data_IF_591002806340
#
_entry.id   IF_591002806340
#
_cell.length_a   1.000
_cell.length_b   1.000
_cell.length_c   1.000
_cell.angle_alpha   90.00
_cell.angle_beta   90.00
_cell.angle_gamma   90.00
#
_symmetry.space_group_name_H-M   'P 1'
#
loop_
_entity.id
_entity.type
_entity.pdbx_description
1 polymer ?
#
# COMPACT_ATOMS: atom_id res chain seq x y z
N UNK A 1 22.60 4.12 -0.91
CA UNK A 1 22.49 3.10 -0.06
C UNK A 1 20.63 3.25 0.29
N UNK A 2 20.84 3.88 1.30
CA UNK A 2 19.37 4.25 2.09
C UNK A 2 18.34 4.71 1.60
N UNK A 3 18.46 5.03 0.10
CA UNK A 3 17.04 5.60 -1.04
C UNK A 3 17.25 4.41 -1.73
N UNK A 4 17.60 3.33 -2.12
CA UNK A 4 17.52 2.11 -2.69
C UNK A 4 16.62 1.01 -1.80
N UNK A 5 16.90 1.28 -0.58
CA UNK A 5 16.16 0.19 0.80
C UNK A 5 15.15 0.84 0.75
N UNK A 6 14.98 2.36 0.59
CA UNK A 6 13.48 2.53 1.16
C UNK A 6 12.33 2.33 -0.37
N UNK A 7 12.91 2.17 -1.72
CA UNK A 7 11.91 1.79 -2.84
C UNK A 7 11.92 0.19 -2.75
N UNK A 8 13.02 -0.48 -2.40
CA UNK A 8 13.02 -2.16 -2.54
C UNK A 8 12.31 -2.58 -1.37
N UNK A 9 12.82 -2.29 -0.30
CA UNK A 9 12.12 -3.17 0.49
C UNK A 9 10.65 -2.86 1.09
N UNK A 10 10.56 -2.17 0.99
CA UNK A 10 8.43 -2.40 1.30
C UNK A 10 7.85 -2.84 0.09
N UNK A 11 8.71 -2.85 -1.35
CA UNK A 11 7.92 -3.46 -2.32
C UNK A 11 7.94 -5.30 -1.87
N UNK A 12 9.32 -5.27 -1.84
CA UNK A 12 9.99 -6.98 -1.67
C UNK A 12 9.17 -7.60 -0.86
N UNK A 13 8.76 -7.00 0.78
CA UNK A 13 7.64 -7.33 1.85
C UNK A 13 6.15 -7.60 1.66
N UNK A 14 5.85 -6.23 0.70
CA UNK A 14 4.67 -6.56 0.33
C UNK A 14 4.26 -7.63 -0.87
N UNK A 15 4.95 -7.61 -1.98
CA UNK A 15 4.76 -8.25 -2.52
C UNK A 15 4.99 -10.71 -2.06
N UNK A 16 5.94 -9.81 -1.06
CA UNK A 16 6.40 -11.50 -0.64
C UNK A 16 5.43 -11.86 0.43
N UNK A 17 4.67 -11.34 0.78
CA UNK A 17 3.11 -11.24 1.42
C UNK A 17 2.00 -12.12 0.57
N UNK A 18 2.06 -11.18 -0.57
CA UNK A 18 1.04 -11.31 -1.06
C UNK A 18 1.20 -12.93 -2.02
N UNK A 19 2.56 -12.87 -2.62
CA UNK A 19 3.28 -14.05 -3.36
C UNK A 19 2.89 -15.55 -2.12
N UNK A 20 3.48 -15.01 -0.63
CA UNK A 20 2.99 -16.36 -0.13
C UNK A 20 1.65 -16.52 0.05
N UNK A 21 0.56 -15.57 0.34
CA UNK A 21 -0.66 -15.91 0.69
C UNK A 21 -0.82 -16.55 -0.76
N UNK A 22 -0.75 -16.21 -2.11
CA UNK A 22 -0.93 -17.27 -2.94
C UNK A 22 -0.76 -18.50 -2.87
N UNK A 23 0.67 -18.75 -2.94
CA UNK A 23 1.35 -19.96 -2.97
C UNK A 23 0.83 -20.74 -2.27
N UNK A 24 0.98 -20.71 -0.56
CA UNK A 24 0.09 -21.13 0.29
C UNK A 24 -1.19 -21.73 0.03
N UNK A 25 -2.20 -20.78 -0.14
CA UNK A 25 -3.51 -21.21 -1.16
C UNK A 25 -3.86 -21.78 -2.53
N UNK A 26 -3.11 -22.07 -2.94
CA UNK A 26 -2.99 -22.97 -4.86
C UNK A 26 -3.48 -24.11 -4.66
N UNK A 27 -2.92 -25.26 -3.43
CA UNK A 27 -2.70 -26.66 -3.07
C UNK A 27 -4.55 -26.81 -3.04
N UNK A 28 -5.30 -25.92 -2.14
CA UNK A 28 -6.62 -25.76 -1.48
C UNK A 28 -7.52 -25.31 -2.39
N UNK A 29 -7.22 -24.29 -2.56
CA UNK A 29 -8.02 -23.86 -3.57
C UNK A 29 -7.61 -23.26 -5.18
N UNK A 30 -8.18 -24.31 -6.07
CA UNK A 30 -7.77 -24.19 -7.80
C UNK A 30 -8.01 -22.75 -8.42
N UNK A 31 -7.46 -22.49 -8.91
CA UNK A 31 -7.31 -21.05 -9.15
C UNK A 31 -8.10 -20.63 -10.69
N UNK A 32 -8.58 -19.78 -10.57
CA UNK A 32 -10.72 -19.72 -11.31
C UNK A 32 -10.54 -18.13 -11.91
N UNK A 33 -10.23 -18.11 -13.05
CA UNK A 33 -9.00 -17.22 -14.07
C UNK A 33 -10.74 -16.38 -14.60
N UNK A 34 -11.85 -17.25 -14.43
CA UNK A 34 -13.48 -16.50 -14.91
C UNK A 34 -13.50 -15.68 -13.50
N UNK A 35 -13.46 -16.18 -12.44
CA UNK A 35 -13.44 -15.39 -11.10
C UNK A 35 -12.82 -13.89 -10.96
N UNK A 36 -11.80 -13.41 -12.13
CA UNK A 36 -10.91 -12.13 -12.14
C UNK A 36 -12.05 -10.98 -11.96
N UNK A 37 -12.05 -10.16 -10.98
CA UNK A 37 -12.89 -9.29 -10.85
C UNK A 37 -14.46 -9.43 -9.88
N UNK A 38 -14.44 -10.52 -9.22
CA UNK A 38 -15.45 -10.81 -8.63
C UNK A 38 -15.12 -10.73 -6.89
N UNK A 39 -14.35 -10.28 -6.61
CA UNK A 39 -13.38 -9.53 -5.44
C UNK A 39 -13.27 -10.54 -4.26
N UNK A 40 -13.16 -11.73 -4.66
CA UNK A 40 -12.98 -13.10 -3.80
C UNK A 40 -11.29 -13.55 -3.83
N UNK A 41 -11.07 -14.46 -2.76
CA UNK A 41 -9.83 -15.13 -3.02
C UNK A 41 -9.52 -15.43 -4.12
N UNK A 42 -10.04 -16.17 -5.09
CA UNK A 42 -9.97 -16.73 -6.22
C UNK A 42 -9.33 -16.02 -7.48
N UNK A 43 -10.05 -14.67 -7.18
CA UNK A 43 -9.76 -13.61 -8.20
C UNK A 43 -8.71 -12.94 -7.95
N UNK A 44 -8.46 -12.91 -6.56
CA UNK A 44 -6.88 -12.40 -5.93
C UNK A 44 -5.58 -13.52 -6.46
N UNK A 45 -6.37 -14.42 -6.56
CA UNK A 45 -4.61 -15.50 -7.56
C UNK A 45 -4.54 -15.61 -8.20
N UNK A 46 -5.98 -15.47 -9.06
CA UNK A 46 -5.54 -15.06 -10.90
C UNK A 46 -5.20 -14.00 -11.23
N UNK A 47 -5.50 -13.36 -10.97
CA UNK A 47 -4.84 -11.74 -11.12
C UNK A 47 -3.29 -11.57 -11.04
N UNK A 48 -3.14 -12.27 -9.38
CA UNK A 48 -1.88 -11.99 -9.01
C UNK A 48 -0.88 -12.89 -9.90
N UNK A 49 -0.92 -14.00 -10.09
CA UNK A 49 -0.37 -15.26 -10.97
C UNK A 49 -0.38 -14.71 -12.43
N UNK A 50 -1.22 -14.05 -12.99
CA UNK A 50 -1.48 -13.23 -14.66
C UNK A 50 -0.73 -11.78 -14.44
N UNK A 51 -0.50 -11.09 -13.38
CA UNK A 51 -0.02 -9.88 -13.11
C UNK A 51 1.27 -9.78 -12.52
N UNK A 52 1.84 -11.03 -11.80
CA UNK A 52 2.63 -10.01 -11.07
C UNK A 52 4.16 -9.45 -11.64
N UNK A 53 4.37 -9.53 -12.86
CA UNK A 53 5.64 -9.09 -12.78
C UNK A 53 4.99 -7.67 -13.01
N UNK A 54 4.43 -7.57 -13.70
CA UNK A 54 3.66 -5.91 -14.07
C UNK A 54 3.05 -5.29 -12.90
N UNK A 55 2.55 -5.79 -12.03
CA UNK A 55 2.43 -5.65 -10.50
C UNK A 55 3.64 -4.97 -9.77
N UNK A 56 4.85 -5.87 -9.77
CA UNK A 56 6.50 -5.54 -8.96
C UNK A 56 6.79 -4.72 -10.01
N UNK A 57 6.93 -4.30 -11.42
CA UNK A 57 7.21 -3.01 -12.09
C UNK A 57 6.73 -1.53 -11.33
N UNK A 58 5.01 -1.96 -11.07
CA UNK A 58 4.25 -0.81 -11.02
C UNK A 58 4.20 -0.44 -9.57
N UNK A 59 4.68 -1.50 -9.12
CA UNK A 59 4.78 -1.12 -7.39
C UNK A 59 6.11 -0.37 -6.78
N UNK A 60 7.62 -0.92 -7.90
CA UNK A 60 8.82 -0.05 -7.57
C UNK A 60 8.89 1.09 -8.44
N UNK A 61 7.96 1.22 -9.48
CA UNK A 61 7.69 2.60 -10.22
C UNK A 61 7.33 3.71 -8.67
N UNK A 62 6.27 3.00 -8.02
CA UNK A 62 5.28 3.87 -7.40
C UNK A 62 5.68 4.09 -6.01
N UNK A 63 6.89 3.33 -5.60
CA UNK A 63 7.52 3.47 -4.46
C UNK A 63 8.87 4.85 -4.48
N UNK A 64 9.06 4.40 -5.97
CA UNK A 64 10.20 5.58 -6.12
C UNK A 64 9.97 6.81 -6.60
N UNK A 65 8.63 7.19 -7.17
CA UNK A 65 8.50 8.17 -7.82
C UNK A 65 7.48 9.00 -6.82
N UNK A 66 6.51 8.11 -6.40
CA UNK A 66 5.35 8.80 -5.12
C UNK A 66 5.82 8.60 -3.72
N UNK A 67 6.22 7.70 -3.02
CA UNK A 67 5.91 7.45 -2.05
C UNK A 67 7.09 7.55 -1.16
N UNK A 68 8.09 7.86 -2.23
CA UNK A 68 9.33 7.99 -1.36
C UNK A 68 10.14 9.79 -0.85
N UNK A 69 9.55 10.19 -2.29
CA UNK A 69 9.14 11.60 -2.02
C UNK A 69 7.84 12.23 -0.91
N UNK A 70 7.23 11.74 -1.04
CA UNK A 70 6.40 11.89 -0.02
C UNK A 70 6.74 11.81 1.14
N UNK A 71 6.78 10.70 1.52
CA UNK A 71 7.49 10.45 2.87
C UNK A 71 9.05 11.11 3.64
N UNK A 72 9.60 11.31 2.41
CA UNK A 72 10.68 12.27 2.65
C UNK A 72 10.40 14.11 3.49
N UNK A 73 9.34 14.12 2.32
CA UNK A 73 8.75 15.56 2.89
C UNK A 73 7.75 15.30 3.99
N UNK A 74 7.34 14.30 3.89
CA UNK A 74 6.43 13.80 5.31
C UNK A 74 7.23 13.83 6.75
N UNK A 75 8.21 13.14 6.88
CA UNK A 75 9.14 13.22 7.81
C UNK A 75 9.63 14.00 8.62
N UNK A 76 10.12 15.44 7.82
CA UNK A 76 10.76 16.59 8.04
C UNK A 76 9.45 17.08 8.95
N UNK A 77 7.71 16.91 8.81
CA UNK A 77 6.93 18.14 9.09
C UNK A 77 6.60 17.76 10.87
N UNK A 78 5.49 18.51 11.37
CA UNK A 78 5.53 18.30 12.78
C UNK A 78 3.91 17.88 12.32
N UNK A 79 3.44 17.14 13.68
CA UNK A 79 2.86 15.99 13.80
C UNK A 79 1.27 16.44 13.24
N UNK A 80 1.37 17.67 14.02
CA UNK A 80 -0.35 18.04 12.91
C UNK A 80 -0.22 18.30 11.33
N UNK A 81 0.85 18.36 10.43
CA UNK A 81 1.00 18.53 9.28
C UNK A 81 0.88 16.85 8.60
N UNK A 82 1.88 16.10 9.68
CA UNK A 82 1.86 15.08 9.08
C UNK A 82 0.07 14.07 9.40
N UNK A 83 0.06 14.69 9.81
CA UNK A 83 -1.88 13.97 10.30
C UNK A 83 -2.74 14.67 9.20
N UNK A 84 -2.68 15.61 8.77
CA UNK A 84 -3.29 16.36 7.48
C UNK A 84 -3.00 15.38 6.32
N UNK A 85 -1.65 15.50 5.75
CA UNK A 85 -0.84 14.56 5.00
C UNK A 85 -1.62 13.16 4.72
N UNK A 86 -1.60 12.54 5.95
CA UNK A 86 -2.35 11.08 6.16
C UNK A 86 -3.63 11.25 5.86
N UNK A 87 -4.63 12.23 6.21
CA UNK A 87 -5.81 12.26 5.67
C UNK A 87 -6.32 12.66 4.31
N UNK A 88 -5.23 13.68 3.61
CA UNK A 88 -5.26 13.36 2.28
C UNK A 88 -4.94 12.47 1.45
N UNK A 89 -4.33 11.93 2.23
CA UNK A 89 -3.98 10.06 1.41
C UNK A 89 -4.39 9.40 1.66
N UNK A 90 -5.52 9.39 2.66
CA UNK A 90 -6.49 7.95 2.56
C UNK A 90 -8.18 8.63 1.76
N UNK A 91 -7.91 10.23 2.05
CA UNK A 91 -8.65 10.67 1.02
C UNK A 91 -8.99 10.28 -0.55
N UNK A 92 -7.88 10.68 -1.35
CA UNK A 92 -7.40 10.22 -1.95
C UNK A 92 -7.46 9.13 -2.18
N UNK A 93 -6.81 7.74 -1.95
CA UNK A 93 -7.11 6.16 -1.85
C UNK A 93 -8.51 6.13 -1.76
N UNK A 94 -9.57 6.70 -0.78
CA UNK A 94 -10.88 6.41 -0.86
C UNK A 94 -12.05 6.60 -2.00
N UNK A 95 -11.38 8.13 -2.91
CA UNK A 95 -12.01 8.34 -4.00
C UNK A 95 -11.70 7.71 -5.26
N UNK A 96 -9.92 7.15 -5.49
CA UNK A 96 -9.83 6.48 -6.53
C UNK A 96 -10.40 5.23 -6.58
N UNK A 97 -10.10 4.70 -5.40
CA UNK A 97 -10.73 3.28 -4.93
C UNK A 97 -12.65 3.22 -6.07
N UNK A 98 -12.97 4.38 -5.68
CA UNK A 98 -15.07 4.67 -5.27
C UNK A 98 -14.79 4.77 -7.02
N UNK A 99 -14.05 5.57 -7.69
CA UNK A 99 -14.19 6.12 -8.96
C UNK A 99 -13.65 4.42 -10.01
N UNK A 100 -12.78 3.60 -9.63
CA UNK A 100 -12.23 2.24 -10.41
C UNK A 100 -13.79 1.42 -9.87
N UNK A 101 -14.01 1.28 -9.10
CA UNK A 101 -15.87 0.79 -8.41
C UNK A 101 -16.82 1.30 -9.20
N UNK A 102 -16.82 2.28 -9.72
CA UNK A 102 -17.92 2.90 -10.56
C UNK A 102 -17.58 2.93 -12.06
N UNK A 103 -16.54 2.46 -12.47
CA UNK A 103 -16.17 2.08 -13.63
C UNK A 103 -16.71 0.48 -13.78
N UNK A 104 -15.93 -0.02 -12.96
CA UNK A 104 -15.74 -1.92 -13.16
C UNK A 104 -17.44 -2.12 -13.00
N UNK A 105 -18.28 -1.44 -12.11
CA UNK A 105 -19.25 -1.76 -11.73
C UNK A 105 -20.13 -2.34 -12.76
N UNK A 106 -21.01 -3.19 -13.03
CA UNK A 106 -21.99 -3.29 -13.88
C UNK A 106 -23.48 -3.18 -13.02
N UNK A 107 -24.22 -1.74 -13.73
CA UNK A 107 -25.67 -1.59 -12.67
C UNK A 107 -26.65 -2.35 -13.11
N UNK A 108 -26.74 -3.68 -14.04
CA UNK A 108 -27.35 -4.27 -13.80
C UNK A 108 -28.05 -5.47 -12.77
N UNK A 109 -26.27 -5.49 -11.21
CA UNK A 109 -26.42 -6.19 -10.42
C UNK A 109 -26.79 -5.57 -9.34
N UNK A 110 -27.36 -4.34 -9.65
CA UNK A 110 -27.74 -3.36 -7.93
C UNK A 110 -26.77 -2.56 -7.47
N UNK A 111 -26.59 -1.96 -6.30
CA UNK A 111 -25.57 -1.09 -5.56
C UNK A 111 -24.56 -1.70 -4.56
N UNK A 112 -24.83 -3.25 -4.23
CA UNK A 112 -24.26 -3.86 -3.14
C UNK A 112 -22.95 -3.96 -3.72
N UNK A 113 -22.29 -4.91 -4.77
CA UNK A 113 -21.48 -5.07 -5.65
C UNK A 113 -20.40 -3.73 -5.86
N UNK A 114 -21.11 -2.54 -6.01
CA UNK A 114 -20.55 -1.38 -6.33
C UNK A 114 -19.61 -1.11 -5.08
N UNK A 115 -20.10 -0.78 -3.57
CA UNK A 115 -19.95 -0.72 -2.65
C UNK A 115 -19.26 -1.49 -1.97
N UNK A 116 -19.18 -2.63 -2.08
CA UNK A 116 -18.53 -4.12 -1.50
C UNK A 116 -16.80 -3.75 -2.21
N UNK A 117 -16.51 -3.68 -3.79
CA UNK A 117 -15.83 -3.52 -4.14
C UNK A 117 -14.88 -2.25 -3.60
N UNK A 118 -15.42 -0.87 -3.37
CA UNK A 118 -15.27 0.17 -3.14
C UNK A 118 -14.58 0.11 -1.78
N UNK A 119 -15.40 -0.44 -0.84
CA UNK A 119 -14.79 -0.86 0.33
C UNK A 119 -13.51 -1.40 0.49
N UNK A 120 -13.49 -2.74 -0.18
CA UNK A 120 -12.11 -3.79 -0.52
C UNK A 120 -11.18 -3.06 -0.93
N UNK A 121 -11.10 -2.29 -1.87
CA UNK A 121 -10.26 -1.56 -3.24
C UNK A 121 -10.11 -0.07 -1.74
N UNK A 122 -10.41 0.34 -0.90
CA UNK A 122 -10.07 1.52 -0.13
C UNK A 122 -9.24 0.55 1.19
N UNK A 123 -9.46 -0.70 1.52
CA UNK A 123 -9.28 -1.17 2.42
C UNK A 123 -7.78 -1.94 2.20
N UNK A 124 -7.26 -2.31 0.76
CA UNK A 124 -6.71 -2.45 0.10
C UNK A 124 -5.19 -1.43 0.55
N UNK A 125 -5.77 -0.25 0.10
CA UNK A 125 -4.75 0.68 -0.29
C UNK A 125 -4.35 1.56 0.67
N UNK A 126 -5.36 1.49 1.57
CA UNK A 126 -5.08 1.68 3.33
C UNK A 126 -4.22 0.73 4.00
N UNK A 127 -4.02 -0.43 4.15
CA UNK A 127 -3.46 -0.76 4.40
C UNK A 127 -1.96 -1.18 4.19
N UNK A 128 -1.44 -0.61 2.66
CA UNK A 128 -0.74 -0.90 1.75
C UNK A 128 0.57 0.44 2.39
N UNK A 129 -0.51 1.65 2.41
CA UNK A 129 -0.12 2.68 3.03
C UNK A 129 0.65 2.74 4.18
N UNK A 130 -0.12 2.10 5.52
CA UNK A 130 0.28 2.16 6.82
C UNK A 130 1.61 1.34 6.94
N UNK A 131 1.46 -0.18 6.46
CA UNK A 131 2.76 -1.02 6.36
C UNK A 131 3.74 -0.56 5.42
N UNK A 132 3.81 0.31 4.49
CA UNK A 132 4.80 1.16 3.84
C UNK A 132 5.43 2.39 4.74
N UNK A 133 4.29 3.14 5.50
CA UNK A 133 4.80 4.10 6.27
C UNK A 133 5.41 3.35 7.48
N UNK A 134 5.26 2.43 8.15
CA UNK A 134 5.82 1.51 9.35
C UNK A 134 7.36 1.13 8.61
N UNK A 135 7.53 0.35 7.61
CA UNK A 135 8.70 0.20 6.94
C UNK A 135 9.79 1.21 6.67
N UNK A 136 9.12 2.11 6.16
CA UNK A 136 9.87 3.59 6.43
C UNK A 136 10.22 4.26 7.48
N UNK A 137 9.78 4.23 8.34
CA UNK A 137 9.62 4.78 9.75
C UNK A 137 10.69 3.88 10.32
N UNK A 138 11.20 2.57 10.61
CA UNK A 138 11.90 1.59 10.92
C UNK A 138 13.10 1.90 10.00
N UNK A 139 13.06 2.24 8.79
CA UNK A 139 14.30 2.79 8.00
C UNK A 139 14.90 4.08 8.63
N UNK A 140 14.15 5.01 8.78
CA UNK A 140 14.20 5.94 9.06
C UNK A 140 14.28 6.51 10.46
N UNK A 141 14.20 5.79 11.34
CA UNK A 141 13.87 5.68 12.88
C UNK A 141 14.56 7.46 13.03
N UNK A 142 16.08 7.62 13.17
CA UNK A 142 16.75 8.57 13.63
C UNK A 142 15.83 9.66 12.99
N UNK A 143 15.74 9.89 12.11
CA UNK A 143 15.01 11.11 11.64
C UNK A 143 14.06 11.92 12.56
N UNK A 144 13.33 11.17 13.75
CA UNK A 144 12.48 11.22 14.03
C UNK A 144 12.39 11.35 16.08
N UNK A 145 14.38 11.04 15.94
CA UNK A 145 14.70 11.11 17.28
C UNK A 145 14.95 12.93 17.43
N UNK A 146 14.96 13.55 18.10
CA UNK A 146 15.11 14.87 18.81
C UNK A 146 16.59 14.93 19.35
N UNK A 147 17.41 15.53 18.70
CA UNK A 147 18.68 15.35 19.24
C UNK A 147 18.62 15.72 21.02
N UNK A 148 19.12 14.89 21.82
CA UNK A 148 19.41 15.51 23.05
C UNK A 148 20.42 16.33 23.33
N UNK A 149 20.17 17.54 23.92
CA UNK A 149 20.73 18.23 24.16
C UNK A 149 22.55 17.90 24.78
N UNK A 150 23.11 18.44 24.28
CA UNK A 150 24.42 18.29 25.11
C UNK A 150 24.35 18.04 25.94
N UNK A 151 24.91 17.28 27.00
CA UNK A 151 24.84 17.78 28.79
C UNK A 151 25.76 18.66 29.01
N UNK A 152 24.99 19.75 29.47
CA UNK A 152 25.80 21.01 30.25
C UNK A 152 27.33 19.85 31.20
N UNK A 153 28.48 19.79 30.52
CA UNK A 153 29.42 19.84 31.77
C UNK A 153 29.12 20.79 32.66
N UNK A 154 28.66 20.50 33.65
CA UNK A 154 28.51 21.68 34.81
C UNK A 154 30.35 21.11 35.58
N UNK A 155 30.87 22.42 35.21
CA UNK A 155 32.52 22.84 35.51
C UNK A 155 32.75 23.38 37.11
#
# INVERSE_FOLDING_TARGET
MRKLLKVILPIFIDFGIYWAVVEYNLPSHPMKLIEIGDGNLYSLMAYFHLFWPLLLAVGILTQYLIVVPLWDNYAVKSFKARLIIGICIAAVCIAFAGSISYIIWDQADGTAPFYSFWWYLSEIQLFYWVFTFVILFLIDRRKFVKPSAPAEVAA
#
